data_IF_020930592619
#
_entry.id   IF_020930592619
#
_cell.length_a   1.000
_cell.length_b   1.000
_cell.length_c   1.000
_cell.angle_alpha   90.00
_cell.angle_beta   90.00
_cell.angle_gamma   90.00
#
_symmetry.space_group_name_H-M   'P 1'
#
loop_
_entity.id
_entity.type
_entity.pdbx_description
1 polymer ?
#
# COMPACT_ATOMS: atom_id res chain seq x y z
N UNK A 1 8.07 15.61 34.49
CA UNK A 1 6.86 14.62 35.08
C UNK A 1 6.04 15.22 34.97
N UNK A 2 5.29 14.19 34.56
CA UNK A 2 3.45 14.49 34.49
C UNK A 2 2.81 14.85 36.13
N UNK A 3 1.94 15.27 36.44
CA UNK A 3 1.17 15.26 37.50
C UNK A 3 0.60 14.10 37.60
N UNK A 4 -0.06 13.78 39.34
CA UNK A 4 -0.67 12.60 39.08
C UNK A 4 -2.55 12.89 38.35
N UNK A 5 -3.13 14.03 38.60
CA UNK A 5 -4.40 14.12 37.60
C UNK A 5 -3.92 13.93 36.46
N UNK A 6 -2.83 14.70 35.76
CA UNK A 6 -2.83 13.75 34.34
C UNK A 6 -2.39 12.89 34.32
N UNK A 7 -1.78 12.27 35.14
CA UNK A 7 -1.54 10.80 34.98
C UNK A 7 -2.96 9.77 34.80
N UNK A 8 -4.14 10.19 35.85
CA UNK A 8 -5.47 9.80 35.97
C UNK A 8 -6.07 9.93 35.06
N UNK A 9 -6.34 11.13 34.15
CA UNK A 9 -6.68 11.78 33.20
C UNK A 9 -6.24 10.51 31.89
N UNK A 10 -5.00 10.51 31.49
CA UNK A 10 -4.26 9.29 30.40
C UNK A 10 -4.23 8.15 30.88
N UNK A 11 -5.07 7.55 32.10
CA UNK A 11 -5.67 5.55 32.24
C UNK A 11 -6.84 5.41 31.66
N UNK A 12 -7.67 6.50 30.82
CA UNK A 12 -8.57 6.47 30.41
C UNK A 12 -8.44 6.45 28.63
N UNK A 13 -7.21 6.51 28.40
CA UNK A 13 -6.84 5.88 27.10
C UNK A 13 -5.89 4.62 27.14
N UNK A 14 -5.67 3.46 28.29
CA UNK A 14 -5.39 2.44 28.77
C UNK A 14 -6.28 1.71 27.40
N UNK A 15 -7.29 1.75 27.76
CA UNK A 15 -7.68 0.60 26.66
C UNK A 15 -7.95 0.46 24.77
N UNK A 16 -7.10 1.77 24.83
CA UNK A 16 -6.70 1.27 23.13
C UNK A 16 -5.23 0.66 23.52
N UNK A 17 -4.46 0.47 24.32
CA UNK A 17 -3.07 0.04 24.09
C UNK A 17 -3.55 -1.79 23.99
N UNK A 18 -2.77 -2.51 23.61
CA UNK A 18 -2.77 -4.24 23.65
C UNK A 18 -1.90 -4.45 24.38
N UNK A 19 -1.58 -4.55 25.79
CA UNK A 19 -0.78 -5.04 26.60
C UNK A 19 -0.59 -6.23 27.05
N UNK A 20 0.68 -7.06 27.25
CA UNK A 20 0.73 -7.82 28.09
C UNK A 20 0.63 -9.21 27.32
N UNK A 21 0.45 -9.29 25.94
CA UNK A 21 0.29 -10.24 25.04
C UNK A 21 -1.49 -10.65 25.27
N UNK A 22 -1.98 -9.79 25.42
CA UNK A 22 -3.56 -9.88 25.51
C UNK A 22 -4.01 -10.45 24.16
N UNK A 23 -5.06 -11.40 24.22
CA UNK A 23 -5.87 -11.50 22.40
C UNK A 23 -6.75 -10.24 22.06
N UNK A 24 -6.71 -9.50 21.35
CA UNK A 24 -6.84 -9.04 20.61
C UNK A 24 -7.29 -9.08 18.92
N UNK A 25 -8.40 -8.35 18.96
CA UNK A 25 -9.25 -8.59 17.37
C UNK A 25 -8.55 -7.97 16.78
N UNK A 26 -8.78 -7.97 15.34
CA UNK A 26 -7.88 -7.51 14.04
C UNK A 26 -8.29 -6.41 14.34
N UNK A 27 -9.74 -5.73 14.65
CA UNK A 27 -10.36 -4.66 14.33
C UNK A 27 -9.59 -2.99 15.68
N UNK A 28 -9.14 -4.08 16.83
CA UNK A 28 -8.84 -3.78 18.04
C UNK A 28 -6.95 -2.93 17.42
N UNK A 29 -6.01 -4.49 17.01
CA UNK A 29 -4.94 -3.89 16.38
C UNK A 29 -5.15 -2.79 15.90
N UNK A 30 -6.18 -2.77 14.28
CA UNK A 30 -6.22 -1.35 13.60
C UNK A 30 -6.02 0.14 14.75
N UNK A 31 -7.23 0.12 15.73
CA UNK A 31 -7.54 1.42 16.25
C UNK A 31 -6.78 1.29 17.48
N UNK A 32 -5.40 0.48 18.13
CA UNK A 32 -4.49 0.55 18.72
C UNK A 32 -3.44 1.82 18.51
N UNK A 33 -3.00 2.20 19.90
CA UNK A 33 -2.37 3.64 19.58
C UNK A 33 -0.96 2.66 20.01
N UNK A 34 -0.96 1.72 20.19
CA UNK A 34 0.43 1.02 21.04
C UNK A 34 0.10 -0.35 21.87
N UNK A 35 1.79 -0.48 21.93
CA UNK A 35 1.81 -2.48 22.58
C UNK A 35 1.97 -2.15 24.49
N UNK A 36 2.35 -0.88 24.51
CA UNK A 36 3.09 0.23 25.97
C UNK A 36 2.41 0.96 26.41
N UNK A 37 1.50 0.67 27.43
CA UNK A 37 0.84 2.11 27.65
C UNK A 37 1.98 3.21 28.62
N UNK A 38 2.85 2.56 29.67
CA UNK A 38 3.99 3.06 29.98
C UNK A 38 4.66 3.87 29.15
N UNK A 39 5.44 3.54 27.87
CA UNK A 39 5.87 4.16 26.61
C UNK A 39 5.21 5.53 25.89
N UNK A 40 3.69 5.30 26.11
CA UNK A 40 3.02 6.60 26.25
C UNK A 40 3.15 7.81 26.97
N UNK A 41 3.22 7.01 28.10
CA UNK A 41 3.45 8.19 29.15
C UNK A 41 4.42 8.62 29.37
N UNK A 42 5.97 8.35 29.50
CA UNK A 42 7.13 8.61 29.00
C UNK A 42 6.93 9.86 27.46
N UNK A 43 6.16 9.33 26.77
CA UNK A 43 6.26 10.09 25.54
C UNK A 43 5.60 11.37 26.16
N UNK A 44 4.23 11.25 26.61
CA UNK A 44 3.48 12.56 27.35
C UNK A 44 4.61 13.74 28.38
N UNK A 45 5.38 12.72 28.89
CA UNK A 45 5.98 13.39 29.74
C UNK A 45 7.34 13.90 29.08
N UNK A 46 7.30 13.34 28.07
CA UNK A 46 8.65 14.31 27.28
C UNK A 46 7.82 15.49 26.52
N UNK A 47 7.12 15.25 25.59
CA UNK A 47 6.28 16.15 25.08
C UNK A 47 5.82 17.35 26.02
N UNK A 48 5.82 17.40 27.34
CA UNK A 48 5.02 18.50 27.88
C UNK A 48 6.28 19.34 28.21
N UNK A 49 7.62 19.28 27.80
CA UNK A 49 8.69 19.71 27.59
C UNK A 49 8.96 20.38 26.13
N UNK A 50 8.29 19.98 25.10
CA UNK A 50 8.23 20.59 24.05
C UNK A 50 7.46 21.62 23.84
N UNK A 51 8.20 22.41 23.17
CA UNK A 51 8.27 23.96 23.17
C UNK A 51 6.66 24.24 22.12
N UNK A 52 6.06 25.26 22.34
CA UNK A 52 4.60 25.49 21.63
C UNK A 52 5.04 25.80 20.09
N UNK A 53 6.25 25.91 19.53
CA UNK A 53 6.63 26.24 18.42
C UNK A 53 6.90 24.56 17.63
N UNK A 54 6.98 23.42 18.22
CA UNK A 54 7.27 22.44 17.88
C UNK A 54 5.54 21.86 17.70
N UNK A 55 4.76 22.43 18.46
CA UNK A 55 3.26 21.55 18.54
C UNK A 55 2.90 22.44 17.49
N UNK A 56 3.61 23.57 17.02
CA UNK A 56 2.71 23.83 16.01
C UNK A 56 3.44 23.79 14.31
N UNK A 57 4.63 23.59 14.34
CA UNK A 57 5.33 22.84 13.61
C UNK A 57 4.66 21.22 13.12
N UNK A 58 4.38 20.40 13.99
CA UNK A 58 3.78 19.07 13.68
C UNK A 58 2.43 19.08 13.35
N UNK A 59 1.69 20.31 13.61
CA UNK A 59 0.00 20.63 12.85
C UNK A 59 0.48 21.30 11.77
N UNK A 60 1.35 22.23 11.65
CA UNK A 60 1.59 22.44 10.16
C UNK A 60 2.16 21.48 9.19
N UNK A 61 3.27 20.74 9.40
CA UNK A 61 3.33 19.17 8.75
C UNK A 61 2.35 18.06 8.45
N UNK A 62 0.90 18.26 9.39
CA UNK A 62 0.12 17.34 9.26
C UNK A 62 -0.98 18.05 7.75
N UNK A 63 -0.83 19.29 8.25
CA UNK A 63 -1.63 19.98 6.97
C UNK A 63 -1.06 20.30 5.89
N UNK A 64 0.32 19.70 6.01
CA UNK A 64 1.39 20.13 5.02
C UNK A 64 0.71 18.42 4.06
N UNK A 65 1.21 17.35 4.77
CA UNK A 65 0.55 16.20 4.18
C UNK A 65 -0.53 16.00 3.71
N UNK A 66 -1.91 16.65 4.67
CA UNK A 66 -2.99 16.64 3.94
C UNK A 66 -3.14 17.38 2.77
N UNK A 67 -2.12 18.61 2.05
CA UNK A 67 -2.84 19.29 1.03
C UNK A 67 -1.31 18.56 0.16
N UNK A 68 -0.69 18.13 0.54
CA UNK A 68 0.00 17.10 -0.93
C UNK A 68 -0.25 16.27 -1.11
N UNK A 69 -1.35 15.25 -0.16
CA UNK A 69 -1.75 14.11 -0.59
C UNK A 69 -3.21 14.80 -1.59
N UNK A 70 -4.04 15.24 -1.22
CA UNK A 70 -4.89 16.46 -1.99
C UNK A 70 -4.32 16.54 -3.64
N UNK A 71 -3.25 16.91 -3.62
CA UNK A 71 -2.68 17.34 -5.13
C UNK A 71 -1.75 16.28 -5.66
N UNK A 72 -1.80 15.19 -5.16
CA UNK A 72 -1.35 14.04 -5.24
C UNK A 72 -1.54 13.06 -6.68
N UNK A 73 -3.14 13.62 -7.29
CA UNK A 73 -3.35 13.23 -8.60
C UNK A 73 -2.93 13.79 -10.01
N UNK A 74 -2.63 15.18 -9.55
CA UNK A 74 -1.82 15.78 -10.40
C UNK A 74 -0.61 16.10 -11.26
N UNK A 75 0.09 15.35 -9.57
CA UNK A 75 1.75 15.35 -9.72
C UNK A 75 1.98 13.78 -10.42
N UNK A 76 0.79 12.94 -10.54
CA UNK A 76 1.36 11.34 -10.92
C UNK A 76 2.03 11.77 -12.80
N UNK A 77 2.94 10.77 -12.71
CA UNK A 77 3.24 11.06 -14.45
C UNK A 77 2.21 11.01 -15.39
N UNK A 78 1.24 9.78 -14.91
CA UNK A 78 0.21 9.75 -16.04
C UNK A 78 -0.97 10.47 -16.02
N UNK A 79 -0.77 11.55 -15.01
CA UNK A 79 -2.11 12.68 -15.54
C UNK A 79 -1.96 13.29 -16.78
N UNK A 80 -0.69 13.63 -17.06
CA UNK A 80 -0.39 14.51 -18.34
C UNK A 80 -0.84 14.03 -19.50
N UNK A 81 -0.38 12.78 -19.39
CA UNK A 81 -0.76 11.58 -20.34
C UNK A 81 -2.12 11.29 -20.72
N UNK A 82 -2.70 11.10 -19.74
CA UNK A 82 -4.31 10.71 -19.40
C UNK A 82 -5.10 11.91 -20.07
N UNK A 83 -4.70 13.49 -19.90
CA UNK A 83 -5.24 14.51 -20.64
C UNK A 83 -4.82 14.23 -21.92
N UNK A 84 -3.82 14.33 -22.14
CA UNK A 84 -3.81 14.40 -23.98
C UNK A 84 -4.89 13.31 -24.19
N UNK A 85 -4.70 12.04 -23.87
CA UNK A 85 -5.40 11.23 -24.64
C UNK A 85 -6.98 11.32 -23.97
N UNK A 86 -7.46 12.13 -23.48
CA UNK A 86 -8.65 12.66 -23.18
C UNK A 86 -9.03 13.69 -24.32
N UNK A 87 -7.73 14.73 -24.86
CA UNK A 87 -8.20 15.36 -25.37
C UNK A 87 -8.21 15.32 -27.07
N UNK A 88 -7.09 14.23 -27.26
CA UNK A 88 -7.21 13.88 -28.46
C UNK A 88 -8.51 12.26 -28.99
N UNK A 89 -9.73 12.35 -28.15
CA UNK A 89 -10.70 11.81 -27.95
C UNK A 89 -11.55 12.92 -27.73
N UNK A 90 -11.55 13.96 -27.55
CA UNK A 90 -11.94 14.76 -27.84
C UNK A 90 -13.40 14.84 -26.57
N UNK A 91 -12.71 14.18 -25.44
CA UNK A 91 -13.03 13.47 -24.20
C UNK A 91 -14.70 12.92 -24.28
N UNK A 92 -15.10 11.75 -25.49
CA UNK A 92 -15.73 10.83 -25.58
C UNK A 92 -15.47 10.04 -24.74
N UNK A 93 -16.68 10.12 -23.85
CA UNK A 93 -16.15 8.75 -22.43
C UNK A 93 -17.27 7.80 -23.00
N UNK A 94 -17.60 8.02 -23.83
CA UNK A 94 -18.42 6.60 -25.02
C UNK A 94 -17.56 6.17 -25.22
N UNK A 95 -16.24 5.96 -25.41
CA UNK A 95 -15.57 5.03 -25.96
C UNK A 95 -14.77 3.90 -25.01
N UNK A 96 -14.99 2.76 -25.15
CA UNK A 96 -14.29 1.71 -23.52
C UNK A 96 -12.69 2.22 -23.50
N UNK A 97 -12.15 2.99 -24.36
CA UNK A 97 -10.55 3.21 -24.49
C UNK A 97 -10.76 4.49 -22.97
N UNK A 98 -11.59 4.73 -23.19
CA UNK A 98 -11.89 6.49 -22.31
C UNK A 98 -11.91 6.10 -21.09
N UNK A 99 -12.76 5.00 -21.08
CA UNK A 99 -13.29 4.63 -19.39
C UNK A 99 -12.33 3.67 -19.10
N UNK A 100 -11.42 3.21 -19.73
CA UNK A 100 -10.45 2.13 -18.87
C UNK A 100 -9.49 2.98 -18.49
N UNK A 101 -8.80 4.09 -19.30
CA UNK A 101 -8.05 4.81 -19.06
C UNK A 101 -8.29 5.92 -17.85
N UNK A 102 -9.77 5.98 -17.68
CA UNK A 102 -10.21 7.22 -16.60
C UNK A 102 -10.31 6.61 -15.14
N UNK A 103 -10.84 5.32 -15.28
CA UNK A 103 -11.26 4.08 -14.13
C UNK A 103 -9.39 3.83 -13.63
N UNK A 104 -8.33 3.49 -14.62
CA UNK A 104 -6.68 3.37 -14.32
C UNK A 104 -6.56 4.70 -13.45
N UNK A 105 -6.99 5.64 -13.80
CA UNK A 105 -5.95 6.89 -13.55
C UNK A 105 -6.87 7.24 -12.03
N UNK A 106 -8.70 6.80 -11.80
CA UNK A 106 -8.52 6.81 -10.71
C UNK A 106 -8.14 6.12 -9.64
N UNK A 107 -7.78 4.63 -9.94
CA UNK A 107 -7.65 4.20 -8.98
C UNK A 107 -6.06 3.89 -8.19
N UNK A 108 -5.26 4.56 -9.32
CA UNK A 108 -3.91 4.83 -9.38
C UNK A 108 -3.51 5.29 -8.42
N UNK A 109 -4.42 6.81 -8.54
CA UNK A 109 -4.79 8.38 -8.03
C UNK A 109 -5.04 8.31 -6.45
N UNK A 110 -5.94 7.37 -6.11
CA UNK A 110 -6.34 6.89 -5.26
C UNK A 110 -5.44 5.64 -4.36
N UNK A 111 -4.64 5.11 -4.81
CA UNK A 111 -3.72 4.08 -4.02
C UNK A 111 -3.06 5.33 -3.25
N UNK A 112 -2.34 6.40 -4.13
CA UNK A 112 -1.28 7.56 -4.05
C UNK A 112 -1.75 8.25 -2.76
N UNK A 113 -3.21 8.36 -3.11
CA UNK A 113 -3.41 9.34 -1.56
C UNK A 113 -3.41 8.21 -0.65
N UNK A 114 -3.58 7.32 -0.79
CA UNK A 114 -3.84 6.28 0.66
C UNK A 114 -2.50 6.57 0.77
N UNK A 115 -1.63 5.91 0.42
CA UNK A 115 -0.52 5.64 0.78
C UNK A 115 0.00 6.94 1.32
N UNK A 116 0.21 7.95 0.97
CA UNK A 116 0.32 9.33 1.54
C UNK A 116 -0.31 9.47 2.98
N UNK A 117 -1.55 9.33 2.85
CA UNK A 117 -1.97 9.40 4.13
C UNK A 117 -1.51 8.62 5.46
N UNK A 118 -1.36 7.63 5.04
CA UNK A 118 -0.31 6.90 5.71
C UNK A 118 0.84 7.54 6.62
N UNK A 119 1.62 8.71 5.90
CA UNK A 119 2.60 9.40 6.62
C UNK A 119 1.81 10.16 8.40
N UNK A 120 0.58 10.62 8.64
CA UNK A 120 0.08 11.44 9.43
C UNK A 120 0.07 10.57 10.81
N UNK A 121 0.49 9.08 10.45
CA UNK A 121 0.43 8.13 11.68
C UNK A 121 2.10 8.24 11.89
N UNK A 122 2.48 9.00 12.63
CA UNK A 122 4.05 8.70 12.69
C UNK A 122 4.66 7.99 13.48
N UNK A 123 3.35 8.05 15.26
CA UNK A 123 3.62 7.50 16.15
C UNK A 123 2.80 6.05 16.41
N UNK A 124 3.93 5.27 16.70
CA UNK A 124 3.22 3.69 17.94
C UNK A 124 4.10 3.82 18.70
N UNK A 125 3.47 3.65 20.18
CA UNK A 125 3.99 3.26 21.02
C UNK A 125 4.43 1.63 21.47
N UNK A 126 5.81 1.29 21.07
CA UNK A 126 5.74 -0.45 21.51
C UNK A 126 7.40 -0.63 22.16
N UNK A 127 7.34 -1.87 22.22
CA UNK A 127 8.73 -2.71 22.92
C UNK A 127 9.67 -2.55 22.27
N UNK A 128 11.27 -2.30 22.15
CA UNK A 128 12.36 -2.91 21.46
C UNK A 128 12.92 -3.48 22.40
N UNK A 129 13.12 -4.75 22.72
CA UNK A 129 14.71 -5.55 23.17
C UNK A 129 15.71 -4.57 22.87
N UNK A 130 16.13 -4.86 24.25
CA UNK A 130 18.27 -4.59 24.39
C UNK A 130 18.74 -5.96 24.68
N UNK A 131 19.64 -5.80 23.58
CA UNK A 131 20.74 -7.15 23.57
C UNK A 131 21.71 -6.86 24.32
N UNK A 132 22.34 -8.10 25.50
CA UNK A 132 23.76 -7.86 26.06
C UNK A 132 25.06 -7.95 25.07
N UNK A 133 26.43 -8.45 24.66
CA UNK A 133 27.28 -8.28 24.15
C UNK A 133 27.27 -10.26 23.72
N UNK A 134 26.44 -10.87 24.36
CA UNK A 134 26.51 -12.48 23.73
C UNK A 134 25.27 -12.43 23.52
N UNK A 135 23.81 -11.40 22.83
CA UNK A 135 22.72 -11.42 22.45
C UNK A 135 21.46 -11.70 23.01
N UNK A 136 21.66 -11.64 24.32
CA UNK A 136 20.52 -12.24 24.94
C UNK A 136 19.71 -11.20 25.72
N UNK A 137 18.37 -10.75 25.59
CA UNK A 137 17.20 -10.24 26.18
C UNK A 137 17.81 -9.40 27.24
N UNK A 138 18.32 -8.49 27.96
CA UNK A 138 18.24 -7.84 29.22
C UNK A 138 17.16 -6.82 29.86
N UNK A 139 16.34 -6.50 28.77
CA UNK A 139 15.51 -5.46 28.99
C UNK A 139 14.39 -5.15 27.88
N UNK A 140 13.95 -4.55 27.71
CA UNK A 140 13.06 -3.32 26.85
C UNK A 140 13.05 -1.86 27.16
N UNK A 141 13.15 -1.35 25.31
CA UNK A 141 13.44 0.04 25.85
C UNK A 141 12.16 0.40 25.01
N UNK A 142 11.22 1.77 25.09
CA UNK A 142 10.25 2.48 24.13
C UNK A 142 10.54 2.94 23.33
N UNK A 143 9.92 2.25 22.22
CA UNK A 143 9.83 3.10 20.97
C UNK A 143 8.83 4.15 20.70
N UNK A 144 9.01 5.37 20.41
CA UNK A 144 7.57 6.14 20.34
C UNK A 144 7.47 6.51 18.37
N UNK A 145 8.25 6.25 17.53
CA UNK A 145 7.95 6.78 16.44
C UNK A 145 8.53 5.01 15.40
N UNK A 146 7.26 5.35 14.75
CA UNK A 146 7.07 4.35 13.54
C UNK A 146 8.36 4.68 12.17
N UNK A 147 9.24 4.58 12.47
CA UNK A 147 10.01 4.27 11.50
C UNK A 147 9.76 3.90 10.50
N UNK A 148 9.55 2.65 10.32
CA UNK A 148 8.63 1.71 9.01
C UNK A 148 6.90 1.70 9.46
N UNK A 149 6.60 1.77 7.86
CA UNK A 149 4.49 1.40 8.11
C UNK A 149 4.19 0.73 8.66
N UNK A 150 4.83 -0.25 8.66
CA UNK A 150 4.64 -1.65 9.30
C UNK A 150 4.28 -1.75 10.75
N UNK A 151 4.97 -0.40 11.57
CA UNK A 151 4.87 -0.98 13.34
C UNK A 151 3.88 0.36 13.40
N UNK A 152 3.05 0.37 12.30
CA UNK A 152 2.28 0.98 13.06
C UNK A 152 0.53 0.42 12.42
N UNK A 153 -0.10 -0.63 12.86
CA UNK A 153 -1.08 -1.30 12.61
C UNK A 153 -1.83 -0.64 11.83
N UNK A 154 -2.45 0.63 11.43
CA UNK A 154 -3.66 1.35 10.81
C UNK A 154 -2.77 2.01 9.75
N UNK A 155 -1.73 2.78 9.66
CA UNK A 155 -0.38 2.67 8.54
C UNK A 155 -0.26 1.91 7.26
N UNK A 156 0.00 0.36 8.24
CA UNK A 156 0.30 -0.97 7.70
C UNK A 156 -1.13 -0.90 6.40
N UNK A 157 -2.41 -0.96 6.88
CA UNK A 157 -3.35 -1.21 6.29
C UNK A 157 -4.15 -0.45 5.38
N UNK A 158 -3.42 1.00 5.77
CA UNK A 158 -4.04 2.14 4.71
C UNK A 158 -2.86 1.64 3.63
N UNK A 159 -2.11 1.97 3.94
CA UNK A 159 -0.91 1.83 2.89
C UNK A 159 -0.58 0.69 2.25
N UNK A 160 -0.60 -0.88 2.58
CA UNK A 160 -0.17 -1.09 2.06
C UNK A 160 -1.13 -2.65 1.80
N UNK A 161 -2.36 -2.75 2.32
CA UNK A 161 -3.94 -3.46 2.02
C UNK A 161 -4.33 -2.86 1.19
N UNK A 162 -5.10 -1.18 1.56
CA UNK A 162 -5.57 -0.66 0.31
C UNK A 162 -5.34 -0.27 -0.87
N UNK A 163 -4.38 1.07 -0.61
CA UNK A 163 -2.91 1.09 -1.28
C UNK A 163 -2.67 0.63 -2.25
N UNK A 164 -2.25 -0.57 -2.19
CA UNK A 164 -1.82 -1.07 -3.33
C UNK A 164 -3.07 -2.31 -3.59
N UNK A 165 -4.14 -2.74 -2.86
CA UNK A 165 -5.18 -3.22 -3.84
C UNK A 165 -5.65 -1.90 -4.65
N UNK A 166 -6.00 -0.65 -4.25
CA UNK A 166 -6.18 0.41 -5.37
C UNK A 166 -5.18 0.58 -6.27
N UNK A 167 -3.83 0.18 -6.12
CA UNK A 167 -2.83 0.22 -7.61
C UNK A 167 -3.04 -0.83 -8.39
N UNK A 168 -3.28 -2.33 -7.98
CA UNK A 168 -3.06 -3.26 -8.44
C UNK A 168 -4.59 -3.57 -9.25
N UNK A 169 -5.50 -2.82 -9.07
CA UNK A 169 -6.61 -3.56 -9.24
C UNK A 169 -6.81 -1.80 -10.64
N UNK A 170 -5.97 -1.08 -10.85
CA UNK A 170 -5.80 0.18 -11.39
C UNK A 170 -5.25 -0.40 -12.73
N UNK A 171 -4.05 -1.06 -12.14
CA UNK A 171 -2.94 -1.82 -13.30
C UNK A 171 -3.75 -3.01 -14.08
N UNK A 172 -5.05 -4.31 -13.65
CA UNK A 172 -5.35 -4.58 -13.84
C UNK A 172 -6.74 -4.15 -14.93
N UNK A 173 -7.25 -3.08 -14.62
CA UNK A 173 -8.05 -2.25 -15.48
C UNK A 173 -7.18 -2.04 -16.93
N UNK A 174 -5.87 -1.32 -16.81
CA UNK A 174 -5.27 -0.79 -17.46
C UNK A 174 -5.05 -1.54 -19.06
N UNK A 175 -4.45 -3.42 -17.99
CA UNK A 175 -3.93 -4.04 -18.94
C UNK A 175 -4.98 -4.77 -20.26
N UNK A 176 -6.46 -4.43 -19.96
CA UNK A 176 -7.73 -4.87 -20.77
C UNK A 176 -7.24 -3.69 -22.05
N UNK A 177 -6.64 -2.68 -21.69
CA UNK A 177 -6.53 -2.15 -23.10
C UNK A 177 -5.50 -2.60 -24.37
N UNK A 178 -4.78 -3.31 -24.41
CA UNK A 178 -3.81 -4.28 -25.50
C UNK A 178 -4.78 -5.27 -26.24
N UNK A 179 -5.63 -5.74 -24.86
CA UNK A 179 -6.76 -7.14 -24.96
C UNK A 179 -7.79 -6.37 -25.81
N UNK A 180 -8.13 -5.25 -25.48
CA UNK A 180 -9.27 -4.92 -26.16
C UNK A 180 -9.31 -3.97 -27.66
N UNK A 181 -7.68 -3.84 -28.22
CA UNK A 181 -7.16 -3.83 -29.27
C UNK A 181 -6.86 -4.52 -29.75
N UNK A 182 -6.18 -5.27 -29.37
CA UNK A 182 -5.49 -6.79 -30.53
C UNK A 182 -7.04 -7.49 -30.85
N UNK A 183 -8.40 -7.36 -30.15
CA UNK A 183 -9.31 -8.35 -30.06
C UNK A 183 -10.43 -7.37 -31.32
N UNK A 184 -10.53 -6.07 -31.59
CA UNK A 184 -10.76 -4.96 -32.65
C UNK A 184 -10.29 -5.70 -33.81
N UNK A 185 -8.91 -6.04 -33.94
CA UNK A 185 -8.18 -6.33 -35.08
C UNK A 185 -8.48 -7.83 -35.61
N UNK A 186 -8.18 -9.02 -34.95
CA UNK A 186 -8.53 -10.24 -34.43
C UNK A 186 -9.93 -10.88 -34.97
N UNK A 187 -10.78 -10.15 -35.48
CA UNK A 187 -12.10 -10.65 -35.51
C UNK A 187 -12.62 -12.02 -35.74
N UNK A 188 -13.06 -13.04 -34.68
CA UNK A 188 -13.13 -14.48 -35.14
C UNK A 188 -12.10 -15.28 -34.61
N UNK A 189 -11.00 -15.09 -34.82
CA UNK A 189 -9.98 -15.65 -34.89
C UNK A 189 -9.57 -16.82 -33.50
N UNK A 190 -9.12 -18.27 -33.49
CA UNK A 190 -8.64 -18.91 -32.75
C UNK A 190 -7.67 -18.30 -31.49
N UNK A 191 -6.72 -16.85 -32.75
CA UNK A 191 -5.52 -16.73 -31.73
C UNK A 191 -5.92 -15.97 -30.47
N UNK A 192 -7.22 -15.19 -30.57
CA UNK A 192 -6.99 -14.55 -29.58
C UNK A 192 -7.92 -15.37 -28.03
N UNK A 193 -7.88 -16.53 -28.60
CA UNK A 193 -7.50 -17.17 -27.07
C UNK A 193 -6.25 -17.41 -26.29
N UNK A 194 -5.30 -17.32 -26.63
CA UNK A 194 -4.06 -17.13 -26.15
C UNK A 194 -3.82 -15.91 -25.65
N UNK A 195 -4.01 -15.00 -26.46
CA UNK A 195 -4.00 -13.69 -25.41
C UNK A 195 -5.19 -13.54 -24.15
N UNK A 196 -5.97 -14.25 -24.54
CA UNK A 196 -6.93 -14.03 -23.08
C UNK A 196 -6.35 -14.65 -21.85
N UNK A 197 -6.03 -15.93 -22.24
CA UNK A 197 -4.78 -17.37 -21.69
C UNK A 197 -4.19 -16.38 -20.73
N UNK A 198 -3.30 -15.59 -21.54
CA UNK A 198 -1.95 -14.77 -21.07
C UNK A 198 -1.84 -13.72 -20.33
N UNK A 199 -3.42 -12.80 -20.67
CA UNK A 199 -3.94 -11.76 -19.76
C UNK A 199 -4.58 -12.30 -18.68
N UNK A 200 -5.39 -13.09 -18.78
CA UNK A 200 -5.87 -13.83 -17.38
C UNK A 200 -4.67 -14.18 -16.88
N UNK A 201 -3.20 -15.28 -16.84
CA UNK A 201 -2.53 -15.15 -16.16
C UNK A 201 -1.83 -14.04 -15.45
N UNK A 202 -1.06 -13.29 -16.48
CA UNK A 202 -0.97 -11.86 -15.81
C UNK A 202 -1.89 -11.14 -14.61
N UNK A 203 -2.94 -11.13 -15.07
CA UNK A 203 -3.72 -10.48 -13.94
C UNK A 203 -3.67 -11.13 -12.51
N UNK A 204 -3.91 -12.52 -12.57
CA UNK A 204 -4.05 -13.62 -11.77
C UNK A 204 -3.33 -13.36 -10.49
N UNK A 205 -1.86 -13.50 -11.52
CA UNK A 205 -0.58 -13.00 -10.43
C UNK A 205 -0.71 -12.08 -9.61
N UNK A 206 -1.18 -10.86 -9.78
CA UNK A 206 -1.53 -9.46 -9.71
C UNK A 206 -2.66 -9.48 -8.01
N UNK A 207 -3.56 -10.62 -8.60
CA UNK A 207 -4.59 -10.92 -7.44
C UNK A 207 -4.01 -11.61 -6.28
N UNK A 208 -3.45 -12.48 -6.85
CA UNK A 208 -2.47 -13.51 -5.65
C UNK A 208 -1.70 -12.17 -4.80
N UNK A 209 -0.78 -11.15 -5.41
CA UNK A 209 -0.67 -10.29 -4.91
C UNK A 209 -1.38 -9.81 -3.81
N UNK A 210 -2.60 -9.29 -4.14
CA UNK A 210 -3.10 -8.66 -3.05
C UNK A 210 -3.74 -9.68 -2.00
N UNK A 211 -4.05 -10.64 -2.24
CA UNK A 211 -4.67 -11.96 -1.30
C UNK A 211 -2.93 -12.00 -0.03
N UNK A 212 -2.01 -12.03 -0.79
CA UNK A 212 -0.86 -12.24 -0.05
C UNK A 212 -0.74 -10.72 0.96
N UNK A 213 -0.90 -10.45 0.53
CA UNK A 213 -0.67 -8.59 1.36
C UNK A 213 -1.92 -8.94 2.78
N UNK A 214 -3.50 -9.07 2.20
CA UNK A 214 -4.18 -9.22 3.27
C UNK A 214 -4.34 -10.40 4.27
N UNK A 215 -2.97 -11.46 3.79
CA UNK A 215 -2.98 -12.59 4.78
C UNK A 215 -2.03 -12.45 5.74
N UNK A 216 -1.22 -11.06 5.61
CA UNK A 216 -0.98 -10.99 6.72
C UNK A 216 -1.29 -9.56 7.64
N UNK A 217 -1.88 -10.10 8.76
CA UNK A 217 -2.58 -8.95 9.45
C UNK A 217 -1.95 -8.44 10.19
N UNK A 218 -2.62 -7.19 10.84
CA UNK A 218 -1.58 -6.67 12.26
C UNK A 218 -1.14 -7.42 13.31
N UNK A 219 -2.21 -8.00 13.70
CA UNK A 219 -1.83 -9.07 14.93
C UNK A 219 -1.02 -10.12 15.34
N UNK A 220 -0.35 -10.41 13.48
CA UNK A 220 0.68 -11.32 13.81
C UNK A 220 1.90 -10.25 13.74
N UNK A 221 1.68 -9.05 13.80
CA UNK A 221 3.37 -8.32 13.42
C UNK A 221 4.15 -7.84 15.02
N UNK A 222 3.63 -7.79 16.12
CA UNK A 222 4.23 -7.89 17.59
C UNK A 222 3.80 -9.48 17.98
N UNK A 223 4.99 -9.51 19.38
CA UNK A 223 5.27 -10.91 19.97
C UNK A 223 4.04 -10.29 21.16
N UNK A 224 4.24 -11.40 21.91
CA UNK A 224 3.37 -10.81 23.33
C UNK A 224 3.94 -9.97 24.04
N UNK A 225 5.52 -9.95 24.13
CA UNK A 225 5.98 -8.58 24.73
C UNK A 225 5.53 -7.33 23.38
N UNK A 226 5.11 -7.11 23.05
CA UNK A 226 4.38 -6.20 22.20
C UNK A 226 5.67 -5.78 21.00
N UNK A 227 6.65 -6.31 21.25
CA UNK A 227 8.03 -6.42 20.18
C UNK A 227 7.63 -6.23 18.44
N UNK A 228 7.78 -5.40 17.94
CA UNK A 228 7.65 -6.17 16.49
C UNK A 228 8.97 -7.10 15.84
N UNK A 229 7.83 -7.64 15.36
CA UNK A 229 8.77 -8.81 15.03
C UNK A 229 9.04 -8.89 13.35
N UNK A 230 10.76 -8.22 13.45
CA UNK A 230 11.55 -7.90 11.94
C UNK A 230 11.61 -9.36 10.94
N UNK A 231 11.84 -10.11 12.23
CA UNK A 231 11.79 -11.72 10.95
C UNK A 231 10.70 -12.04 10.16
N UNK A 232 9.30 -12.34 10.54
CA UNK A 232 8.28 -12.61 10.30
C UNK A 232 8.15 -11.39 9.01
N UNK A 233 8.56 -10.04 8.72
CA UNK A 233 8.25 -9.28 7.88
C UNK A 233 9.23 -9.31 6.66
N UNK A 234 10.40 -10.48 7.35
CA UNK A 234 12.00 -10.40 6.15
C UNK A 234 11.10 -11.46 5.45
N UNK A 235 10.96 -12.37 6.26
CA UNK A 235 10.18 -13.80 5.69
C UNK A 235 8.87 -13.45 4.62
N UNK A 236 8.09 -12.41 5.02
CA UNK A 236 6.96 -11.88 4.58
C UNK A 236 7.44 -10.93 3.32
N UNK A 237 8.65 -10.08 3.60
CA UNK A 237 9.19 -9.38 1.81
C UNK A 237 9.88 -10.50 0.85
N UNK A 238 10.95 -11.18 1.71
CA UNK A 238 11.13 -12.23 0.68
C UNK A 238 10.49 -12.66 -0.42
N UNK A 239 9.32 -13.56 0.04
CA UNK A 239 7.94 -14.37 -0.62
C UNK A 239 7.46 -13.17 -1.19
N UNK A 240 7.18 -12.08 -0.83
CA UNK A 240 6.41 -10.99 -2.00
C UNK A 240 7.23 -11.06 -3.17
N UNK A 241 8.40 -10.68 -3.36
CA UNK A 241 9.90 -10.56 -4.26
C UNK A 241 9.45 -11.46 -5.02
N UNK A 242 9.55 -12.51 -4.76
CA UNK A 242 9.59 -13.79 -5.69
C UNK A 242 7.99 -13.74 -6.03
N UNK A 243 6.85 -12.77 -5.70
CA UNK A 243 5.54 -12.97 -6.22
C UNK A 243 5.58 -11.95 -7.17
N UNK A 244 6.06 -10.90 -6.76
CA UNK A 244 6.69 -9.63 -8.04
C UNK A 244 7.51 -10.21 -9.19
N UNK A 245 8.16 -11.26 -8.88
CA UNK A 245 9.18 -12.06 -10.14
C UNK A 245 8.04 -12.49 -10.91
N UNK A 246 7.48 -13.11 -10.27
CA UNK A 246 6.25 -13.87 -10.85
C UNK A 246 5.53 -12.76 -12.16
N UNK A 247 4.66 -12.21 -11.71
CA UNK A 247 4.40 -10.45 -11.89
C UNK A 247 4.60 -10.38 -13.17
N UNK A 248 6.17 -9.89 -12.85
CA UNK A 248 7.17 -9.24 -14.06
C UNK A 248 7.55 -10.13 -15.38
N UNK A 249 7.65 -12.11 -15.14
CA UNK A 249 7.03 -12.86 -15.76
C UNK A 249 6.27 -12.83 -16.58
N UNK A 250 5.35 -12.74 -16.11
CA UNK A 250 3.76 -13.08 -16.94
C UNK A 250 3.53 -11.93 -17.83
N UNK A 251 3.98 -10.85 -17.29
CA UNK A 251 3.99 -9.90 -18.10
C UNK A 251 4.91 -9.52 -19.54
N UNK A 252 5.80 -10.16 -19.54
CA UNK A 252 6.81 -10.29 -20.67
C UNK A 252 6.28 -11.48 -21.47
N UNK A 253 5.64 -12.38 -20.91
CA UNK A 253 4.89 -13.52 -21.89
C UNK A 253 3.77 -12.85 -22.51
N UNK A 254 2.60 -12.10 -21.72
CA UNK A 254 1.91 -11.51 -22.61
C UNK A 254 1.91 -10.47 -23.25
N UNK A 255 3.06 -9.67 -23.12
CA UNK A 255 3.50 -8.60 -24.02
C UNK A 255 4.23 -9.35 -25.27
N UNK A 256 4.46 -10.07 -25.12
CA UNK A 256 5.64 -10.82 -26.57
C UNK A 256 4.09 -11.99 -27.27
N UNK A 257 3.20 -12.09 -26.43
CA UNK A 257 2.38 -12.80 -26.91
C UNK A 257 1.37 -11.81 -28.07
N UNK A 258 0.85 -10.81 -27.24
CA UNK A 258 0.19 -10.05 -28.14
C UNK A 258 0.99 -9.24 -29.29
N UNK A 259 2.28 -9.20 -29.06
CA UNK A 259 3.76 -8.57 -30.10
C UNK A 259 3.17 -9.23 -31.29
N UNK A 260 3.74 -10.53 -31.24
CA UNK A 260 3.60 -12.13 -32.06
C UNK A 260 2.29 -11.95 -32.78
N UNK A 261 1.21 -12.06 -32.50
CA UNK A 261 -0.08 -12.05 -33.17
C UNK A 261 -0.56 -10.84 -33.79
N UNK A 262 -0.06 -9.71 -33.30
CA UNK A 262 0.02 -8.26 -33.50
C UNK A 262 0.75 -7.90 -35.55
N UNK A 263 1.90 -8.51 -35.13
CA UNK A 263 2.72 -8.97 -36.32
C UNK A 263 2.08 -9.89 -37.69
N UNK A 264 2.20 -11.05 -36.85
CA UNK A 264 1.20 -11.95 -37.66
C UNK A 264 0.00 -11.35 -38.54
N UNK A 265 -0.61 -10.57 -38.00
CA UNK A 265 -2.35 -9.84 -38.55
C UNK A 265 -1.54 -9.09 -39.50
N UNK A 266 -0.59 -7.81 -39.15
CA UNK A 266 0.04 -6.96 -40.04
C UNK A 266 0.87 -7.67 -41.49
N UNK A 267 1.60 -8.40 -41.21
CA UNK A 267 2.15 -9.62 -42.45
C UNK A 267 0.53 -9.62 -43.63
N UNK A 268 -0.22 -10.54 -42.69
CA UNK A 268 -1.02 -11.01 -43.32
C UNK A 268 -2.17 -10.20 -44.19
N UNK A 269 -2.07 -8.97 -43.66
CA UNK A 269 -2.72 -7.44 -44.29
C UNK A 269 -1.89 -7.03 -45.37
N UNK A 270 -0.79 -7.36 -45.45
CA UNK A 270 0.15 -6.38 -46.20
C UNK A 270 0.57 -7.31 -47.69
N UNK A 271 0.59 -8.88 -47.56
CA UNK A 271 0.36 -9.69 -48.66
C UNK A 271 -1.05 -9.67 -49.27
N UNK A 272 -2.03 -9.50 -48.56
CA UNK A 272 -3.66 -9.09 -49.57
C UNK A 272 -3.81 -7.46 -49.95
N UNK A 273 -2.70 -6.84 -49.99
CA UNK A 273 -3.20 -5.64 -50.55
C UNK A 273 -1.67 -5.54 -51.76
#
# INVERSE_FOLDING_TARGET
>A
MLSPDEIKSLQFQRKYFIENGREASNIEWLFSKGTNFTCYLEYMSNQKFISNEEKLNNSIEDLRIILYTLTRPFQICFFYFTLVVFILHKFNFKKPIMKIILVHYIFRSLGNALDRLGSIMSHYFANTPTYDIQGNVVGYECIFEAERFEMHPLRWFITRHLATAFWYVGEIVADWYPLLRTKMLLKGEKSMFLIYLTCGLFNFTKIVLIIYYISLGPSKLYDKHGVFDKNLLNVFYYNYWIIQLMVLYTSIIYDITVFMILKKKLNEIKYNT
#
